data_IF_268732903582
#
_entry.id   IF_268732903582
#
_cell.length_a   1.000
_cell.length_b   1.000
_cell.length_c   1.000
_cell.angle_alpha   90.00
_cell.angle_beta   90.00
_cell.angle_gamma   90.00
#
_symmetry.space_group_name_H-M   'P 1'
#
loop_
_entity.id
_entity.type
_entity.pdbx_description
1 polymer ?
#
# COMPACT_ATOMS: atom_id res chain seq x y z
N UNK A 1 -8.43 -3.50 -9.62
CA UNK A 1 -6.69 -3.97 -9.51
C UNK A 1 -6.77 -4.81 -8.82
N UNK A 2 -7.70 -5.12 -7.53
CA UNK A 2 -7.01 -6.60 -6.66
C UNK A 2 -7.68 -7.64 -7.51
N UNK A 3 -9.02 -7.46 -8.17
CA UNK A 3 -9.86 -8.83 -8.93
C UNK A 3 -8.73 -9.23 -9.78
N UNK A 4 -7.95 -8.76 -10.57
CA UNK A 4 -7.20 -8.55 -11.55
C UNK A 4 -5.75 -9.26 -11.02
N UNK A 5 -5.34 -8.63 -10.03
CA UNK A 5 -4.10 -9.49 -9.18
C UNK A 5 -4.16 -10.87 -8.51
N UNK A 6 -5.13 -11.03 -8.30
CA UNK A 6 -5.78 -12.11 -7.81
C UNK A 6 -5.72 -13.43 -8.82
N UNK A 7 -6.40 -13.06 -9.68
CA UNK A 7 -7.04 -13.91 -11.48
C UNK A 7 -5.11 -13.95 -11.92
N UNK A 8 -4.68 -13.23 -12.07
CA UNK A 8 -3.35 -13.28 -12.40
C UNK A 8 -2.22 -13.76 -11.73
N UNK A 9 -2.68 -14.03 -10.48
CA UNK A 9 -1.53 -14.59 -9.34
C UNK A 9 -1.75 -15.97 -9.33
N UNK A 10 -2.98 -16.36 -10.06
CA UNK A 10 -3.49 -18.30 -10.06
C UNK A 10 -1.93 -18.57 -10.79
N UNK A 11 -1.87 -18.30 -12.07
CA UNK A 11 -1.14 -18.62 -12.85
C UNK A 11 0.63 -18.04 -12.70
N UNK A 12 0.84 -17.15 -11.54
CA UNK A 12 1.83 -16.40 -11.28
C UNK A 12 2.58 -17.04 -9.89
N UNK A 13 3.89 -17.12 -9.30
CA UNK A 13 4.57 -17.32 -8.37
C UNK A 13 4.24 -16.43 -7.75
N UNK A 14 5.13 -14.76 -8.16
CA UNK A 14 5.26 -13.74 -7.66
C UNK A 14 4.51 -12.97 -7.59
N UNK A 15 4.05 -11.89 -7.35
CA UNK A 15 3.78 -10.49 -7.06
C UNK A 15 3.92 -9.38 -6.26
N UNK A 16 4.18 -8.60 -6.69
CA UNK A 16 4.78 -7.08 -6.18
C UNK A 16 3.84 -5.89 -5.84
N UNK A 17 3.30 -5.44 -4.54
CA UNK A 17 2.60 -4.55 -4.35
C UNK A 17 3.67 -2.87 -4.09
N UNK A 18 3.50 -1.77 -4.91
CA UNK A 18 4.53 -0.89 -4.55
C UNK A 18 3.27 0.36 -4.71
N UNK A 19 4.17 0.86 -3.75
CA UNK A 19 3.53 2.51 -3.58
C UNK A 19 4.39 3.57 -2.88
N UNK A 20 3.88 4.94 -3.24
CA UNK A 20 5.29 6.18 -2.49
C UNK A 20 3.79 7.20 -2.58
N UNK A 21 4.15 7.93 -0.88
CA UNK A 21 3.30 8.83 -0.54
C UNK A 21 2.07 8.14 -0.35
N UNK A 22 0.78 8.94 -0.62
CA UNK A 22 -0.33 8.84 0.05
C UNK A 22 -0.71 7.25 -0.11
N UNK A 23 -0.46 6.75 -1.35
CA UNK A 23 -0.51 5.65 -1.41
C UNK A 23 -0.22 4.25 -0.72
N UNK A 24 0.73 4.54 0.29
CA UNK A 24 1.83 3.72 1.24
C UNK A 24 0.80 2.38 1.60
N UNK A 25 -0.20 3.33 2.73
CA UNK A 25 -1.12 1.93 3.24
C UNK A 25 -2.17 1.39 2.42
N UNK A 26 -2.05 2.13 1.35
CA UNK A 26 -2.96 0.95 -0.03
C UNK A 26 -2.50 -0.33 -0.15
N UNK A 27 -1.12 -0.26 -1.02
CA UNK A 27 -0.14 -1.16 -1.01
C UNK A 27 -0.22 -2.33 -0.08
N UNK A 28 -0.10 -1.71 1.16
CA UNK A 28 -0.14 -2.41 2.73
C UNK A 28 -1.48 -3.83 2.65
N UNK A 29 -2.23 -2.97 2.43
CA UNK A 29 -3.78 -3.44 2.44
C UNK A 29 -4.11 -4.44 1.24
N UNK A 30 -3.62 -3.73 -0.37
CA UNK A 30 -3.41 -4.59 -1.03
C UNK A 30 -2.79 -6.35 -0.50
N UNK A 31 -1.93 -6.26 0.01
CA UNK A 31 -0.61 -7.08 0.14
C UNK A 31 -1.43 -8.11 1.31
N UNK A 32 -2.33 -7.42 2.60
CA UNK A 32 -2.79 -8.08 3.53
C UNK A 32 -4.40 -9.12 2.91
N UNK A 33 -4.59 -8.30 2.11
CA UNK A 33 -5.95 -8.94 1.45
C UNK A 33 -5.71 -10.06 0.76
N UNK A 34 -4.67 -10.14 0.06
CA UNK A 34 -3.50 -11.35 -0.89
C UNK A 34 -3.54 -12.49 0.25
N UNK A 35 -2.44 -12.27 1.06
CA UNK A 35 -2.32 -13.15 2.61
C UNK A 35 -3.68 -14.08 3.11
N UNK A 36 -4.47 -13.18 2.90
CA UNK A 36 -6.03 -13.54 3.44
C UNK A 36 -6.74 -14.33 2.51
N UNK A 37 -6.35 -14.18 1.56
CA UNK A 37 -6.64 -15.36 0.16
C UNK A 37 -5.62 -16.67 -0.24
N UNK A 38 -4.67 -16.80 0.21
CA UNK A 38 -3.69 -17.15 0.06
C UNK A 38 -2.75 -17.10 1.14
N UNK A 39 -2.66 -18.29 2.02
CA UNK A 39 -2.14 -18.48 3.81
C UNK A 39 -0.94 -18.44 3.33
N UNK A 40 -0.35 -18.93 2.27
CA UNK A 40 0.77 -19.63 1.97
C UNK A 40 2.10 -19.04 1.76
N UNK A 41 1.66 -17.79 1.55
CA UNK A 41 2.54 -16.67 0.83
C UNK A 41 3.70 -15.99 1.92
N UNK A 42 4.35 -15.97 1.26
CA UNK A 42 5.88 -15.48 2.09
C UNK A 42 6.02 -14.26 1.49
N UNK A 43 6.33 -13.22 2.07
CA UNK A 43 6.62 -11.68 2.48
C UNK A 43 8.19 -11.30 2.51
N UNK A 44 8.72 -10.36 1.42
CA UNK A 44 9.40 -9.88 1.53
C UNK A 44 9.44 -7.66 1.62
N UNK A 45 9.20 -7.18 2.23
CA UNK A 45 9.19 -5.69 2.31
C UNK A 45 10.41 -5.43 2.28
N UNK A 46 10.78 -4.18 1.40
CA UNK A 46 11.67 -3.16 0.90
C UNK A 46 10.88 -1.75 1.26
N UNK A 47 11.97 -0.92 1.99
CA UNK A 47 11.14 0.41 2.25
C UNK A 47 12.38 1.45 1.57
N UNK A 48 11.57 2.61 1.60
CA UNK A 48 12.95 3.70 1.03
C UNK A 48 11.59 4.90 0.68
N UNK A 49 12.55 5.87 -0.15
CA UNK A 49 11.75 7.22 -1.14
C UNK A 49 12.48 7.40 -2.45
N UNK A 50 11.44 7.65 -3.57
CA UNK A 50 11.27 8.09 -4.19
C UNK A 50 11.41 9.38 -4.25
N UNK A 51 12.17 9.99 -4.99
CA UNK A 51 12.34 11.77 -5.70
C UNK A 51 11.66 11.80 -6.56
N UNK A 52 10.19 12.83 -6.65
CA UNK A 52 9.04 13.45 -7.52
C UNK A 52 9.46 14.49 -7.91
N UNK A 53 9.39 14.95 -9.18
CA UNK A 53 9.43 16.13 -9.64
C UNK A 53 8.57 16.78 -10.11
N UNK A 54 8.01 17.59 -9.40
CA UNK A 54 6.65 18.18 -9.51
C UNK A 54 7.04 19.80 -10.22
N UNK A 55 6.30 19.82 -11.57
CA UNK A 55 6.34 21.39 -12.22
C UNK A 55 5.08 21.73 -11.70
N UNK A 56 5.39 23.12 -11.16
CA UNK A 56 3.90 23.87 -11.24
C UNK A 56 3.74 24.62 -11.60
N UNK A 57 2.91 25.31 -12.77
CA UNK A 57 2.63 26.81 -13.33
C UNK A 57 1.89 27.28 -12.51
N UNK A 58 2.26 28.23 -12.51
CA UNK A 58 1.10 29.87 -11.99
C UNK A 58 1.42 31.24 -12.78
N UNK A 59 -0.28 31.22 -12.83
CA UNK A 59 -0.15 32.82 -13.58
C UNK A 59 0.37 33.93 -12.64
N UNK A 60 1.64 34.42 -12.66
CA UNK A 60 2.32 35.79 -12.00
C UNK A 60 1.91 36.74 -12.69
N UNK A 61 0.81 37.83 -12.43
CA UNK A 61 1.15 39.29 -13.35
C UNK A 61 1.14 39.36 -15.19
N UNK A 62 0.32 38.10 -15.68
CA UNK A 62 -0.40 37.75 -16.59
C UNK A 62 1.08 36.98 -17.10
N UNK A 63 1.82 36.51 -16.92
CA UNK A 63 2.75 35.72 -17.50
C UNK A 63 2.71 34.31 -16.71
N UNK A 64 3.03 33.19 -17.26
CA UNK A 64 3.46 32.19 -16.46
C UNK A 64 4.38 31.71 -16.12
N UNK A 65 4.35 31.28 -14.91
CA UNK A 65 6.24 30.92 -14.24
C UNK A 65 5.84 29.48 -14.04
N UNK A 66 7.00 28.94 -13.93
CA UNK A 66 6.73 27.58 -13.51
C UNK A 66 7.95 27.36 -12.39
N UNK A 67 7.56 26.98 -11.68
CA UNK A 67 8.59 26.37 -10.21
C UNK A 67 8.73 24.72 -9.79
N UNK A 68 9.99 24.35 -10.04
CA UNK A 68 9.98 22.85 -10.06
C UNK A 68 10.19 22.65 -8.60
N UNK A 69 9.92 21.66 -7.54
CA UNK A 69 9.69 20.74 -6.57
C UNK A 69 9.96 19.75 -6.82
N UNK A 70 11.74 19.11 -5.64
CA UNK A 70 11.61 18.15 -5.91
C UNK A 70 11.36 17.45 -4.68
N UNK A 71 10.62 16.22 -4.55
CA UNK A 71 9.97 15.87 -3.16
C UNK A 71 10.55 14.47 -3.10
N UNK A 72 10.94 13.98 -2.16
CA UNK A 72 11.13 12.56 -1.20
C UNK A 72 9.95 12.06 -0.92
N UNK A 73 9.28 11.41 -1.81
CA UNK A 73 8.06 10.23 -1.56
C UNK A 73 8.53 9.31 -0.23
N UNK A 74 8.15 8.82 0.87
CA UNK A 74 8.11 7.42 1.41
C UNK A 74 7.72 6.12 0.27
N UNK A 75 8.43 5.53 0.28
CA UNK A 75 8.07 4.18 -0.54
C UNK A 75 7.78 2.70 -0.31
N UNK A 76 7.42 1.96 -0.52
CA UNK A 76 7.14 0.63 0.37
C UNK A 76 6.89 -0.04 -1.14
N UNK A 77 7.68 -1.47 -1.29
CA UNK A 77 7.73 -2.31 -2.42
C UNK A 77 7.21 -3.94 -1.21
N UNK A 78 6.26 -4.55 -1.25
CA UNK A 78 5.71 -5.92 -0.65
C UNK A 78 6.04 -6.58 -1.98
N UNK A 79 6.91 -8.09 -1.76
CA UNK A 79 7.21 -9.15 -2.75
C UNK A 79 6.67 -9.99 -1.57
N UNK A 80 5.32 -10.58 -2.54
CA UNK A 80 4.64 -11.89 -1.99
C UNK A 80 4.95 -13.00 -3.07
N UNK A 81 4.96 -14.33 -2.31
CA UNK A 81 5.73 -15.39 -3.08
C UNK A 81 5.16 -16.70 -2.75
N UNK A 82 4.88 -17.46 -3.24
CA UNK A 82 4.37 -19.00 -3.17
C UNK A 82 5.92 -19.48 -3.18
N UNK A 83 6.91 -19.71 -4.10
CA UNK A 83 8.34 -19.90 -3.48
C UNK A 83 8.80 -19.50 -2.35
N UNK A 84 9.82 -20.43 -2.20
CA UNK A 84 11.11 -20.64 -1.29
C UNK A 84 11.66 -18.85 -0.90
N UNK A 85 11.54 -18.66 0.08
CA UNK A 85 12.27 -16.82 0.25
C UNK A 85 13.39 -17.50 1.63
N UNK A 86 14.16 -16.39 1.21
CA UNK A 86 15.50 -16.58 2.34
C UNK A 86 14.81 -16.31 3.68
N UNK A 87 14.98 -16.84 4.80
CA UNK A 87 15.14 -16.07 5.99
C UNK A 87 15.63 -14.46 6.52
N UNK A 88 16.82 -15.04 6.01
CA UNK A 88 18.04 -14.23 6.09
C UNK A 88 17.63 -12.82 5.42
N UNK A 89 16.90 -12.77 4.58
CA UNK A 89 16.28 -10.93 3.87
C UNK A 89 15.58 -10.32 5.06
N UNK A 90 16.39 -9.15 4.91
CA UNK A 90 15.52 -7.82 5.48
C UNK A 90 14.53 -7.71 5.02
N UNK A 91 13.56 -7.70 5.82
CA UNK A 91 12.02 -7.35 5.48
C UNK A 91 11.32 -8.89 5.88
N UNK A 92 12.00 -9.61 5.53
CA UNK A 92 11.43 -11.21 5.55
C UNK A 92 9.99 -11.61 6.50
N UNK A 93 8.99 -11.75 6.14
CA UNK A 93 8.03 -12.72 6.88
C UNK A 93 7.40 -14.07 6.68
N UNK A 94 7.14 -14.42 7.05
CA UNK A 94 6.92 -16.13 6.63
C UNK A 94 5.35 -16.37 6.46
N UNK A 95 5.15 -17.42 5.56
CA UNK A 95 3.76 -17.38 5.54
C UNK A 95 2.44 -16.71 7.07
N UNK A 96 1.22 -16.69 7.04
CA UNK A 96 0.67 -16.65 8.13
C UNK A 96 0.28 -17.98 8.72
N UNK A 97 0.61 -18.03 9.80
CA UNK A 97 -0.06 -19.11 10.56
C UNK A 97 -1.41 -18.83 10.76
N UNK A 98 -2.31 -19.55 10.53
CA UNK A 98 -3.67 -19.47 10.69
C UNK A 98 -4.08 -19.35 12.22
N UNK A 99 -3.80 -18.18 12.82
CA UNK A 99 -4.36 -17.69 14.31
C UNK A 99 -5.45 -17.56 14.11
N UNK A 100 -6.55 -18.20 15.27
CA UNK A 100 -7.55 -17.70 15.42
C UNK A 100 -8.23 -16.55 15.63
N UNK A 101 -7.15 -15.40 15.40
CA UNK A 101 -7.24 -14.43 15.70
C UNK A 101 -8.24 -13.75 14.23
N UNK A 102 -7.84 -14.57 12.92
CA UNK A 102 -7.97 -13.87 11.82
C UNK A 102 -9.58 -14.36 11.48
N UNK A 103 -10.02 -15.30 12.11
CA UNK A 103 -11.59 -15.82 12.18
C UNK A 103 -12.38 -14.78 13.08
N UNK A 104 -12.06 -14.03 13.74
CA UNK A 104 -12.67 -12.81 14.43
C UNK A 104 -13.78 -11.96 13.25
N UNK A 105 -15.14 -12.01 13.25
CA UNK A 105 -15.59 -11.03 12.18
C UNK A 105 -15.36 -9.52 13.14
N UNK A 106 -14.37 -8.46 12.09
CA UNK A 106 -14.22 -7.46 12.06
C UNK A 106 -15.53 -6.50 12.16
N UNK A 107 -16.30 -6.10 13.08
CA UNK A 107 -17.57 -5.61 13.14
C UNK A 107 -17.12 -4.42 12.18
N UNK A 108 -17.95 -4.21 10.91
CA UNK A 108 -18.17 -3.71 9.97
C UNK A 108 -18.55 -1.78 10.85
N UNK A 109 -17.70 -1.38 11.40
CA UNK A 109 -18.30 -0.15 11.88
C UNK A 109 -18.96 0.81 10.33
N UNK A 110 -19.95 0.90 10.91
CA UNK A 110 -20.84 1.85 10.41
C UNK A 110 -20.57 3.29 10.72
N UNK A 111 -19.98 4.43 10.03
CA UNK A 111 -20.12 5.58 9.82
C UNK A 111 -21.48 6.26 9.96
N UNK A 112 -21.91 6.86 11.54
CA UNK A 112 -23.49 7.08 11.13
C UNK A 112 -23.04 8.62 11.40
N UNK A 113 -23.58 9.43 10.54
CA UNK A 113 -23.88 11.04 10.24
C UNK A 113 -23.48 11.57 11.37
N UNK A 114 -23.86 11.69 13.00
CA UNK A 114 -23.30 11.93 13.76
C UNK A 114 -21.86 11.72 14.23
N UNK A 115 -21.18 10.97 13.53
CA UNK A 115 -19.37 11.03 13.84
C UNK A 115 -18.84 11.97 13.61
N UNK A 116 -19.46 12.91 11.99
CA UNK A 116 -18.94 14.23 11.42
C UNK A 116 -19.49 15.24 12.60
N UNK A 117 -18.18 15.24 13.47
CA UNK A 117 -18.26 16.58 14.44
C UNK A 117 -17.07 17.69 13.74
N UNK A 118 -18.42 18.07 12.58
CA UNK A 118 -17.24 19.56 12.09
C UNK A 118 -16.54 20.15 12.89
N UNK A 119 -15.44 21.05 12.95
CA UNK A 119 -14.71 21.52 13.00
C UNK A 119 -15.62 22.90 13.43
N UNK A 120 -15.76 23.43 13.97
CA UNK A 120 -16.77 25.16 14.12
C UNK A 120 -15.62 25.55 14.01
N UNK A 121 -15.42 26.67 13.14
CA UNK A 121 -14.27 27.41 12.96
C UNK A 121 -14.70 28.38 13.82
N UNK A 122 -14.34 29.47 14.82
CA UNK A 122 -14.51 30.13 15.74
C UNK A 122 -13.78 31.31 15.10
#
# INVERSE_FOLDING_TARGET
MLGFAVKSFEHSNHLVCSASGPSVNKAVTCAEILKRQMPELKQVTGIGYRNVRMIKDEMIDGKVSQTITTRRLPSIHILLSKNHLHPSLPGYQGADKVSDHVNRPVPRRTFEKNDYRGTKEG
#
